data_IF_450533843300
#
_entry.id   IF_450533843300
#
_cell.length_a   1.000
_cell.length_b   1.000
_cell.length_c   1.000
_cell.angle_alpha   90.00
_cell.angle_beta   90.00
_cell.angle_gamma   90.00
#
_symmetry.space_group_name_H-M   'P 1'
#
loop_
_entity.id
_entity.type
_entity.pdbx_description
1 polymer ?
#
# COMPACT_ATOMS: atom_id res chain seq x y z
N UNK A 1 -11.63 10.70 21.77
CA UNK A 1 -10.91 9.91 21.90
C UNK A 1 -10.43 8.39 21.65
N UNK A 2 -11.79 8.19 20.84
CA UNK A 2 -11.08 6.52 20.25
C UNK A 2 -10.41 6.33 18.81
N UNK A 3 -10.00 7.76 18.31
CA UNK A 3 -9.40 7.36 17.20
C UNK A 3 -7.74 7.01 17.43
N UNK A 4 -7.19 8.00 18.61
CA UNK A 4 -6.12 7.74 18.69
C UNK A 4 -5.19 6.64 19.00
N UNK A 5 -5.64 5.72 19.30
CA UNK A 5 -5.14 4.67 20.03
C UNK A 5 -5.15 3.52 18.99
N UNK A 6 -5.86 4.04 17.81
CA UNK A 6 -6.28 2.74 16.64
C UNK A 6 -5.32 3.08 15.89
N UNK A 7 -5.39 4.63 15.35
CA UNK A 7 -4.15 5.11 14.97
C UNK A 7 -2.43 4.80 14.93
N UNK A 8 -2.00 4.80 16.78
CA UNK A 8 -0.98 4.22 17.16
C UNK A 8 -0.63 2.45 17.10
N UNK A 9 -2.08 2.08 17.11
CA UNK A 9 -1.44 0.84 16.76
C UNK A 9 -1.55 0.38 15.27
N UNK A 10 -1.93 0.65 14.30
CA UNK A 10 -1.57 0.67 13.31
C UNK A 10 -0.10 0.83 13.03
N UNK A 11 0.44 2.03 12.93
CA UNK A 11 1.68 2.16 13.44
C UNK A 11 2.61 1.10 14.06
N UNK A 12 2.47 0.78 15.09
CA UNK A 12 2.85 -0.21 15.11
C UNK A 12 3.15 -1.43 14.41
N UNK A 13 2.17 -2.16 14.34
CA UNK A 13 1.80 -2.80 13.24
C UNK A 13 2.66 -2.98 11.72
N UNK A 14 2.30 -1.53 11.20
CA UNK A 14 3.19 -1.37 9.82
C UNK A 14 4.36 -1.30 10.70
N UNK A 15 5.55 -0.80 11.56
CA UNK A 15 6.50 -0.95 12.02
C UNK A 15 7.49 -2.42 11.81
N UNK A 16 6.11 -3.34 12.18
CA UNK A 16 6.61 -4.72 12.55
C UNK A 16 6.51 -5.44 11.51
N UNK A 17 5.70 -4.48 10.46
CA UNK A 17 5.73 -5.43 8.53
C UNK A 17 6.46 -4.89 8.01
N UNK A 18 7.46 -3.89 8.32
CA UNK A 18 8.66 -3.22 7.38
C UNK A 18 9.61 -4.07 8.07
N UNK A 19 9.86 -4.52 9.73
CA UNK A 19 10.77 -5.15 9.98
C UNK A 19 11.11 -6.67 9.43
N UNK A 20 10.27 -6.85 8.91
CA UNK A 20 9.42 -8.27 8.31
C UNK A 20 10.07 -8.54 6.94
N UNK A 21 9.53 -7.30 6.34
CA UNK A 21 9.65 -7.00 5.01
C UNK A 21 10.90 -7.11 4.51
N UNK A 22 11.29 -6.64 5.95
CA UNK A 22 13.20 -6.27 5.11
C UNK A 22 14.04 -7.59 5.54
N UNK A 23 13.56 -8.10 6.60
CA UNK A 23 14.04 -9.78 6.99
C UNK A 23 13.86 -10.59 6.26
N UNK A 24 13.10 -10.88 5.15
CA UNK A 24 12.50 -11.82 4.54
C UNK A 24 13.47 -11.97 3.00
N UNK A 25 13.94 -12.99 2.42
CA UNK A 25 14.47 -13.04 0.78
C UNK A 25 13.45 -12.17 0.27
N UNK A 26 14.17 -11.21 -0.73
CA UNK A 26 13.14 -10.73 -1.64
C UNK A 26 13.49 -11.55 -2.93
N UNK A 27 13.11 -12.69 -2.97
CA UNK A 27 13.45 -13.63 -4.47
C UNK A 27 12.15 -12.76 -5.34
N UNK A 28 12.61 -12.66 -6.60
CA UNK A 28 11.82 -12.35 -7.67
C UNK A 28 11.64 -13.59 -8.61
N UNK A 29 10.71 -14.04 -8.06
CA UNK A 29 9.96 -15.65 -9.14
C UNK A 29 8.62 -15.61 -9.46
N UNK A 30 8.31 -16.09 -10.13
CA UNK A 30 7.01 -16.40 -11.05
C UNK A 30 5.73 -16.47 -10.19
N UNK A 31 5.83 -17.69 -8.91
CA UNK A 31 4.99 -17.89 -7.66
C UNK A 31 4.97 -16.76 -6.88
N UNK A 32 3.83 -16.54 -5.95
CA UNK A 32 3.92 -15.74 -4.53
C UNK A 32 4.84 -16.28 -3.77
N UNK A 33 5.24 -15.69 -2.82
CA UNK A 33 6.21 -16.35 -1.95
C UNK A 33 5.96 -15.06 -0.77
N UNK A 34 6.82 -15.71 0.67
CA UNK A 34 6.39 -15.09 1.45
C UNK A 34 7.04 -13.27 1.32
N UNK A 35 8.10 -13.14 0.94
CA UNK A 35 8.23 -11.31 1.36
C UNK A 35 6.87 -10.81 0.18
N UNK A 36 6.63 -11.69 -0.94
CA UNK A 36 5.31 -11.05 -1.46
C UNK A 36 4.24 -11.03 -0.44
N UNK A 37 3.98 -11.59 0.25
CA UNK A 37 2.60 -12.23 1.28
C UNK A 37 2.65 -10.84 1.80
N UNK A 38 4.07 -10.42 2.63
CA UNK A 38 4.37 -9.65 3.70
C UNK A 38 3.85 -7.84 3.13
N UNK A 39 4.90 -7.56 1.75
CA UNK A 39 4.39 -6.81 0.93
C UNK A 39 2.99 -6.54 1.28
N UNK A 40 2.42 -7.29 0.52
CA UNK A 40 0.76 -6.91 0.66
C UNK A 40 0.32 -7.25 2.12
N UNK A 41 0.62 -7.48 3.24
CA UNK A 41 0.00 -7.20 4.72
C UNK A 41 0.23 -5.73 4.99
N UNK A 42 1.72 -5.22 4.72
CA UNK A 42 2.63 -4.11 4.59
C UNK A 42 1.34 -2.67 3.74
N UNK A 43 1.43 -3.21 2.87
CA UNK A 43 -0.01 -2.07 2.01
C UNK A 43 -1.03 -2.38 2.43
N UNK A 44 -1.86 -3.20 2.71
CA UNK A 44 -2.91 -3.49 3.58
C UNK A 44 -3.01 -2.35 5.29
N UNK A 45 -1.93 -2.64 5.40
CA UNK A 45 -1.83 -1.94 7.01
C UNK A 45 -2.07 -0.25 6.34
N UNK A 46 -1.09 -0.06 5.32
CA UNK A 46 -0.87 1.36 5.21
C UNK A 46 -2.72 2.18 4.95
N UNK A 47 -3.21 0.94 4.22
CA UNK A 47 -4.75 1.06 4.18
C UNK A 47 -5.33 1.35 5.33
N UNK A 48 -5.27 0.06 6.08
CA UNK A 48 -6.00 0.88 7.75
C UNK A 48 -5.67 2.03 8.55
N UNK A 49 -4.29 2.22 8.09
CA UNK A 49 -3.58 3.44 8.36
C UNK A 49 -4.88 4.83 8.34
N UNK A 50 -4.60 4.93 7.17
CA UNK A 50 -5.60 5.50 5.87
C UNK A 50 -6.75 5.54 7.02
N UNK A 51 -7.55 4.60 6.66
CA UNK A 51 -8.85 4.62 7.27
C UNK A 51 -8.87 5.31 8.59
N UNK A 52 -8.29 4.86 9.55
CA UNK A 52 -8.13 5.03 10.97
C UNK A 52 -8.32 6.92 11.63
N UNK A 53 -7.15 7.15 10.21
CA UNK A 53 -7.17 8.91 10.44
C UNK A 53 -7.77 9.84 9.12
N UNK A 54 -9.21 8.84 8.52
CA UNK A 54 -9.68 9.20 7.87
C UNK A 54 -9.15 10.27 6.62
N UNK A 55 -8.30 9.51 6.52
CA UNK A 55 -6.95 10.02 5.19
C UNK A 55 -7.14 11.57 5.08
N UNK A 56 -6.67 11.85 6.24
CA UNK A 56 -6.37 13.00 7.22
C UNK A 56 -4.77 12.82 8.00
N UNK A 57 -3.79 13.14 6.69
CA UNK A 57 -2.30 12.21 7.13
C UNK A 57 -1.52 12.97 8.50
N UNK A 58 -1.81 14.52 8.46
CA UNK A 58 -1.73 15.04 9.49
C UNK A 58 -2.02 14.44 10.66
N UNK A 59 -2.78 13.70 10.89
CA UNK A 59 -3.12 13.19 12.34
C UNK A 59 -2.54 11.99 12.79
N UNK A 60 -1.48 11.49 12.02
CA UNK A 60 -0.41 10.88 11.76
C UNK A 60 0.98 11.06 12.26
N UNK A 61 1.62 12.30 11.61
CA UNK A 61 2.46 12.70 11.24
C UNK A 61 3.27 13.27 12.24
N UNK A 62 2.72 13.00 13.19
CA UNK A 62 3.10 14.27 14.80
C UNK A 62 3.72 12.93 15.76
N UNK A 63 3.15 11.66 15.13
CA UNK A 63 3.33 10.43 16.63
C UNK A 63 4.75 10.03 16.31
N UNK A 64 5.59 9.86 17.73
CA UNK A 64 6.47 9.68 17.60
C UNK A 64 6.85 8.00 16.80
N UNK A 65 6.30 7.40 16.91
CA UNK A 65 6.59 6.13 15.66
C UNK A 65 6.77 6.39 14.36
N UNK A 66 6.57 7.26 13.72
CA UNK A 66 6.96 8.25 12.37
C UNK A 66 8.59 7.82 12.46
N UNK A 67 8.94 8.22 13.22
CA UNK A 67 10.48 8.10 13.41
C UNK A 67 10.93 7.63 12.93
N UNK A 68 10.66 6.13 13.52
CA UNK A 68 10.99 4.37 13.39
C UNK A 68 10.69 3.85 11.98
N UNK A 69 9.75 4.47 11.80
CA UNK A 69 8.87 3.85 10.30
C UNK A 69 9.69 4.43 9.17
N UNK A 70 9.82 5.65 9.45
CA UNK A 70 10.48 6.80 8.12
C UNK A 70 11.82 5.81 7.96
N UNK A 71 13.12 6.11 8.62
CA UNK A 71 13.88 4.84 8.24
C UNK A 71 13.96 3.43 7.20
N UNK A 72 12.83 3.18 8.09
CA UNK A 72 12.35 1.55 7.49
C UNK A 72 12.17 1.73 6.00
N UNK A 73 11.28 2.66 5.55
CA UNK A 73 10.63 2.85 4.16
C UNK A 73 11.85 3.58 3.44
N UNK A 74 12.84 4.34 4.12
CA UNK A 74 13.69 4.87 3.25
C UNK A 74 14.78 3.43 2.59
N UNK A 75 14.83 2.82 3.85
CA UNK A 75 16.16 1.63 3.74
C UNK A 75 15.58 0.59 2.78
N UNK A 76 14.31 0.29 2.78
CA UNK A 76 13.88 -0.69 1.96
C UNK A 76 13.33 -0.08 0.66
N UNK A 77 13.50 1.12 -0.01
CA UNK A 77 12.61 2.14 -0.96
C UNK A 77 12.77 1.06 -2.60
N UNK A 78 14.04 0.54 -2.72
CA UNK A 78 14.31 -0.29 -4.12
C UNK A 78 13.13 -1.11 -4.32
N UNK A 79 13.44 -1.73 -2.63
CA UNK A 79 11.75 -2.86 -2.51
C UNK A 79 10.48 -3.11 -2.48
N UNK A 80 10.46 -2.12 -1.92
CA UNK A 80 9.31 -1.20 -2.00
C UNK A 80 8.64 -1.22 -3.59
N UNK A 81 9.57 -0.16 -4.62
CA UNK A 81 9.02 -0.39 -5.83
C UNK A 81 9.11 -1.56 -6.69
N UNK A 82 10.01 -2.20 -6.02
CA UNK A 82 9.86 -3.69 -7.03
C UNK A 82 8.54 -4.18 -6.25
N UNK A 83 8.28 -4.37 -5.07
CA UNK A 83 6.93 -5.17 -4.98
C UNK A 83 5.74 -4.58 -5.74
N UNK A 84 5.56 -2.85 -6.05
CA UNK A 84 4.76 -2.28 -6.47
C UNK A 84 4.69 -2.82 -8.08
N UNK A 85 5.84 -2.69 -8.59
CA UNK A 85 5.79 -2.98 -9.85
C UNK A 85 5.61 -4.45 -10.15
N UNK A 86 6.08 -5.14 -9.56
CA UNK A 86 5.63 -6.77 -9.37
C UNK A 86 3.92 -6.98 -9.26
N UNK A 87 3.15 -6.22 -8.62
CA UNK A 87 2.43 -6.38 -8.22
C UNK A 87 1.14 -7.01 -8.86
N UNK A 88 0.62 -5.93 -10.24
CA UNK A 88 -0.29 -5.85 -11.05
C UNK A 88 0.05 -7.52 -11.63
N UNK A 89 1.68 -7.61 -11.67
CA UNK A 89 1.74 -8.78 -13.03
C UNK A 89 1.53 -10.19 -12.01
N UNK A 90 1.59 -10.17 -11.01
CA UNK A 90 0.88 -11.58 -10.24
C UNK A 90 0.00 -11.42 -9.87
N UNK A 91 -0.97 -10.32 -9.46
CA UNK A 91 -2.11 -10.61 -8.66
C UNK A 91 -2.91 -10.51 -9.79
N UNK A 92 -2.89 -9.64 -11.00
CA UNK A 92 -3.78 -9.29 -12.32
C UNK A 92 -3.50 -10.09 -13.20
N UNK A 93 -2.43 -10.39 -13.74
CA UNK A 93 -1.85 -11.28 -15.39
C UNK A 93 -1.64 -12.75 -14.54
N UNK A 94 -0.95 -13.08 -14.12
CA UNK A 94 -0.44 -14.16 -13.68
C UNK A 94 -1.44 -15.25 -12.62
N UNK A 95 -1.78 -15.02 -11.56
CA UNK A 95 -2.36 -15.93 -10.59
C UNK A 95 -3.57 -15.69 -10.70
N UNK A 96 -4.36 -14.28 -11.33
CA UNK A 96 -5.68 -14.03 -10.69
C UNK A 96 -6.73 -14.37 -9.17
N UNK A 97 -5.52 -14.69 -8.17
CA UNK A 97 -6.01 -15.53 -7.23
C UNK A 97 -6.59 -13.91 -6.06
N UNK A 98 -6.08 -12.57 -6.40
CA UNK A 98 -6.38 -11.59 -5.59
C UNK A 98 -8.27 -11.18 -5.78
N UNK A 99 -8.74 -10.97 -4.66
CA UNK A 99 -10.44 -10.36 -4.50
C UNK A 99 -10.32 -8.80 -4.97
N UNK A 100 -11.06 -8.06 -5.45
CA UNK A 100 -11.33 -7.02 -6.15
C UNK A 100 -10.77 -5.85 -5.25
N UNK A 101 -11.14 -6.14 -3.78
CA UNK A 101 -11.44 -5.65 -2.70
C UNK A 101 -9.76 -5.76 -2.28
N UNK A 102 -8.85 -6.71 -2.30
CA UNK A 102 -7.58 -6.53 -1.95
C UNK A 102 -6.38 -6.09 -2.84
N UNK A 103 -6.71 -6.08 -4.12
CA UNK A 103 -6.18 -5.50 -4.83
C UNK A 103 -6.20 -3.70 -4.86
N UNK A 104 -7.45 -3.56 -4.81
CA UNK A 104 -7.97 -1.89 -4.43
C UNK A 104 -7.14 -1.55 -2.55
N UNK A 105 -6.84 -1.94 -1.92
CA UNK A 105 -6.58 -2.24 -0.66
C UNK A 105 -4.95 -1.96 -0.94
N UNK A 106 -4.48 -2.40 -1.24
CA UNK A 106 -3.06 -2.33 -1.77
C UNK A 106 -2.73 -1.19 -2.58
N UNK A 107 -3.43 -1.01 -3.38
CA UNK A 107 -2.99 0.38 -4.03
C UNK A 107 -3.72 1.35 -3.50
N UNK A 108 -4.72 1.48 -2.52
CA UNK A 108 -5.21 1.96 -1.80
C UNK A 108 -4.09 2.45 -0.27
N UNK A 109 -3.23 1.60 -0.08
CA UNK A 109 -2.16 1.46 0.80
C UNK A 109 -0.86 2.16 -0.22
N UNK A 110 -1.00 2.15 -1.49
CA UNK A 110 0.17 3.06 -2.00
C UNK A 110 0.08 4.24 -1.65
N UNK A 111 -1.00 4.60 -2.07
CA UNK A 111 -1.50 6.06 -1.88
C UNK A 111 -1.47 6.71 -0.61
N UNK A 112 -1.67 6.12 0.40
CA UNK A 112 -1.20 6.48 1.87
C UNK A 112 0.37 6.63 2.20
N UNK A 113 1.11 5.74 1.72
CA UNK A 113 2.06 5.70 1.32
C UNK A 113 2.98 7.14 1.11
N UNK A 114 2.84 7.33 -0.26
CA UNK A 114 2.62 8.74 -1.41
C UNK A 114 2.49 9.85 -1.00
N UNK A 115 1.56 10.08 -0.32
CA UNK A 115 0.66 11.22 0.39
C UNK A 115 0.53 11.54 2.00
N UNK A 116 1.08 10.54 2.60
CA UNK A 116 0.73 10.22 3.75
C UNK A 116 1.90 10.60 4.96
N UNK A 117 3.07 10.01 3.94
CA UNK A 117 4.45 10.07 4.68
C UNK A 117 5.11 11.18 3.94
N UNK A 118 4.50 12.07 3.04
CA UNK A 118 5.29 13.27 2.57
C UNK A 118 5.60 14.32 2.88
N UNK A 119 6.72 15.16 3.18
CA UNK A 119 7.27 16.18 3.78
C UNK A 119 7.39 16.06 5.47
N UNK A 120 7.81 14.45 5.76
CA UNK A 120 8.02 14.22 6.52
C UNK A 120 10.01 14.30 6.85
N UNK A 121 10.34 13.41 5.50
CA UNK A 121 11.95 13.19 5.29
C UNK A 121 12.06 13.49 3.79
N UNK A 122 13.32 14.47 3.89
CA UNK A 122 13.80 14.68 2.70
C UNK A 122 14.43 13.74 1.66
N UNK A 123 14.85 12.48 2.16
CA UNK A 123 15.43 11.56 1.82
C UNK A 123 14.10 10.95 1.05
N UNK A 124 13.11 10.64 1.98
CA UNK A 124 11.64 9.52 1.94
C UNK A 124 11.49 10.45 0.78
N UNK A 125 11.15 11.69 0.23
CA UNK A 125 10.44 12.74 -0.78
C UNK A 125 10.82 12.38 -1.60
N UNK A 126 12.29 12.48 -2.07
CA UNK A 126 12.92 12.47 -3.15
C UNK A 126 12.59 10.72 -3.54
N UNK A 127 12.39 9.52 -2.96
CA UNK A 127 11.96 8.02 -3.02
C UNK A 127 10.78 7.98 -3.70
N UNK A 128 10.16 8.79 -2.43
CA UNK A 128 8.54 8.82 -3.42
C UNK A 128 7.90 9.39 -4.24
N UNK A 129 8.93 10.89 -5.10
CA UNK A 129 8.44 11.62 -6.09
C UNK A 129 9.46 10.37 -7.57
N UNK A 130 10.12 9.46 -6.97
CA UNK A 130 11.53 9.00 -8.17
C UNK A 130 10.02 7.82 -8.32
N UNK A 131 9.27 7.37 -7.04
CA UNK A 131 8.48 6.19 -7.65
C UNK A 131 6.86 6.57 -8.39
N UNK A 132 7.12 7.90 -8.27
CA UNK A 132 5.67 8.77 -9.18
C UNK A 132 6.00 8.83 -10.21
N UNK A 133 7.49 9.03 -10.90
CA UNK A 133 7.76 9.70 -12.00
C UNK A 133 8.11 8.85 -12.79
N UNK A 134 8.55 7.59 -12.12
CA UNK A 134 8.69 5.83 -12.75
C UNK A 134 8.27 5.42 -13.30
N UNK A 135 6.27 5.44 -13.03
CA UNK A 135 4.98 5.30 -13.76
C UNK A 135 4.79 4.16 -13.50
N UNK A 136 5.37 3.25 -12.03
CA UNK A 136 4.92 2.21 -11.57
C UNK A 136 3.63 2.29 -10.95
N UNK A 137 3.19 3.86 -10.07
CA UNK A 137 2.13 3.68 -9.75
C UNK A 137 0.72 3.72 -11.40
N UNK A 138 1.19 4.16 -12.24
CA UNK A 138 0.59 4.83 -13.32
C UNK A 138 0.47 3.07 -14.17
N UNK A 139 1.75 2.22 -14.16
CA UNK A 139 1.49 1.12 -14.29
C UNK A 139 0.25 0.06 -13.98
N UNK A 140 0.29 0.34 -12.73
CA UNK A 140 -0.18 -0.52 -11.94
C UNK A 140 -1.80 0.07 -11.99
N UNK A 141 -2.23 1.65 -12.10
CA UNK A 141 -3.56 2.18 -12.26
C UNK A 141 -4.25 1.86 -13.54
N UNK A 142 -2.97 1.19 -14.97
CA UNK A 142 -3.45 1.09 -15.87
C UNK A 142 -3.57 -0.42 -16.08
N UNK A 143 -3.04 -1.17 -15.73
CA UNK A 143 -3.74 -2.61 -15.17
C UNK A 143 -4.85 -3.11 -14.22
N UNK A 144 -5.12 -2.37 -13.45
CA UNK A 144 -6.21 -2.05 -12.32
C UNK A 144 -7.52 -1.74 -13.65
N UNK A 145 -7.51 -0.47 -14.35
CA UNK A 145 -8.44 0.03 -15.19
C UNK A 145 -8.81 -1.05 -16.46
N UNK A 146 -8.02 -1.77 -16.80
CA UNK A 146 -8.13 -2.16 -18.09
C UNK A 146 -8.58 -3.58 -17.70
N UNK A 147 -8.40 -4.20 -15.62
CA UNK A 147 -8.75 -5.12 -15.10
C UNK A 147 -10.81 -4.97 -14.82
N UNK A 148 -10.41 -3.66 -14.45
CA UNK A 148 -12.32 -3.60 -14.34
C UNK A 148 -12.87 -3.11 -15.57
N UNK A 149 -12.50 -2.70 -16.83
CA UNK A 149 -13.53 -2.45 -17.94
C UNK A 149 -13.47 -3.28 -18.39
N UNK A 150 -12.51 -5.00 -18.81
CA UNK A 150 -12.16 -6.03 -19.40
C UNK A 150 -13.11 -7.30 -19.24
N UNK A 151 -13.37 -7.05 -17.79
CA UNK A 151 -14.11 -8.07 -16.58
C UNK A 151 -13.68 -9.40 -16.85
N UNK A 152 -12.59 -9.62 -16.75
CA UNK A 152 -11.49 -10.67 -16.94
C UNK A 152 -11.26 -11.43 -15.14
N UNK A 153 -12.29 -11.08 -14.85
CA UNK A 153 -12.93 -11.63 -13.25
C UNK A 153 -11.94 -11.25 -12.00
N UNK A 154 -11.48 -11.00 -10.37
CA UNK A 154 -13.25 -11.45 -10.34
C UNK A 154 -13.69 -10.10 -9.93
N UNK A 155 -15.73 -9.99 -10.03
CA UNK A 155 -16.37 -8.70 -9.55
C UNK A 155 -16.32 -8.86 -7.79
N UNK A 156 -16.54 -7.72 -7.74
CA UNK A 156 -16.71 -7.09 -6.43
C UNK A 156 -17.30 -7.84 -5.44
N UNK A 157 -16.71 -8.70 -4.13
CA UNK A 157 -17.76 -9.71 -3.36
C UNK A 157 -18.50 -8.14 -2.88
N UNK A 158 -19.60 -8.78 -1.71
CA UNK A 158 -20.28 -8.14 -1.41
C UNK A 158 -19.67 -7.82 0.32
N UNK A 159 -18.59 -8.48 0.26
CA UNK A 159 -17.75 -7.75 1.56
C UNK A 159 -16.65 -7.17 0.84
N UNK A 160 -16.21 -6.90 -0.06
CA UNK A 160 -15.24 -5.85 -0.56
C UNK A 160 -15.59 -4.79 -0.27
N UNK A 161 -16.86 -4.43 0.06
CA UNK A 161 -17.16 -2.76 0.63
C UNK A 161 -15.90 -1.88 0.72
N UNK A 162 -15.93 -0.70 0.37
CA UNK A 162 -15.19 0.46 0.61
C UNK A 162 -15.81 1.00 1.97
N UNK A 163 -15.60 0.32 2.89
CA UNK A 163 -15.82 0.56 4.14
C UNK A 163 -14.47 1.14 4.77
N UNK A 164 -15.04 2.45 4.80
CA UNK A 164 -14.10 3.51 5.54
C UNK A 164 -13.09 4.55 4.32
N UNK A 165 -13.63 3.95 3.21
CA UNK A 165 -13.30 5.21 2.15
C UNK A 165 -14.22 6.27 1.82
N UNK A 166 -13.35 7.34 2.06
CA UNK A 166 -14.29 8.53 1.36
C UNK A 166 -14.86 8.94 0.00
N UNK A 167 -15.92 9.48 -0.36
CA UNK A 167 -16.66 8.75 -1.51
C UNK A 167 -15.92 9.95 -2.71
N UNK A 168 -14.89 10.76 -2.58
CA UNK A 168 -14.50 11.49 -3.35
C UNK A 168 -12.77 10.22 -3.81
N UNK A 169 -12.51 9.22 -3.10
CA UNK A 169 -11.44 8.37 -3.49
C UNK A 169 -11.67 7.86 -4.83
N UNK A 170 -10.77 7.72 -5.39
CA UNK A 170 -10.48 6.71 -6.89
C UNK A 170 -11.59 5.29 -7.17
N UNK A 171 -11.73 4.90 -5.83
CA UNK A 171 -12.22 3.34 -5.49
C UNK A 171 -13.82 3.65 -5.95
N UNK A 172 -14.35 4.68 -5.94
CA UNK A 172 -15.55 4.93 -6.67
C UNK A 172 -16.21 5.34 -7.79
N UNK A 173 -15.06 5.89 -8.56
CA UNK A 173 -14.90 6.11 -9.78
C UNK A 173 -14.98 5.07 -10.82
#
# INVERSE_FOLDING_TARGET
>A
MGTDMTCRTHLKKLHELLIKFEAEPKLICTQINKWFLIGEDLFKELFQLGISVNWKYSDFREETKINEIVPCFTQNYKWIECFISQYPRKRIDLDLTGSAGDICKVRSGIEVLLEGFRNINNELDKDLENLRELGEVEEFDNCLKLWIETGYRPSFKPGDKPSGVHKDHWWWI
#
